data_IF_229255013823
#
_entry.id   IF_229255013823
#
_cell.length_a   1.000
_cell.length_b   1.000
_cell.length_c   1.000
_cell.angle_alpha   90.00
_cell.angle_beta   90.00
_cell.angle_gamma   90.00
#
_symmetry.space_group_name_H-M   'P 1'
#
loop_
_entity.id
_entity.type
_entity.pdbx_description
1 polymer ?
#
# COMPACT_ATOMS: atom_id res chain seq x y z
N UNK A 1 9.10 11.80 13.79
CA UNK A 1 9.59 10.75 14.07
C UNK A 1 8.94 9.94 12.64
N UNK A 2 9.81 9.72 11.63
CA UNK A 2 9.54 8.59 10.80
C UNK A 2 8.91 7.22 10.88
N UNK A 3 7.66 6.70 10.73
CA UNK A 3 6.76 5.91 10.93
C UNK A 3 7.02 4.89 9.61
N UNK A 4 7.49 3.78 10.07
CA UNK A 4 7.49 2.79 9.18
C UNK A 4 6.89 1.14 9.71
N UNK A 5 6.94 0.75 8.21
CA UNK A 5 6.09 -0.67 8.92
C UNK A 5 7.00 -1.75 8.83
N UNK A 6 6.61 -2.86 9.61
CA UNK A 6 7.32 -3.74 9.74
C UNK A 6 8.80 -4.40 9.50
N UNK A 7 8.59 -4.31 7.92
CA UNK A 7 9.42 -4.62 6.75
C UNK A 7 10.90 -3.23 6.65
N UNK A 8 10.13 -2.34 7.60
CA UNK A 8 11.12 -1.07 6.86
C UNK A 8 10.74 -0.28 6.06
N UNK A 9 10.09 -0.45 5.82
CA UNK A 9 9.32 0.77 4.39
C UNK A 9 9.13 1.96 5.25
N UNK A 10 8.95 3.22 4.40
CA UNK A 10 7.92 4.23 5.20
C UNK A 10 6.93 4.58 5.01
N UNK A 11 5.94 4.27 5.52
CA UNK A 11 4.54 4.55 5.32
C UNK A 11 4.21 5.46 3.86
N UNK A 12 4.71 7.04 4.56
CA UNK A 12 4.38 7.81 3.55
C UNK A 12 4.44 7.70 1.82
N UNK A 13 6.20 6.76 1.56
CA UNK A 13 6.00 6.25 0.20
C UNK A 13 4.76 5.28 0.00
N UNK A 14 4.78 4.47 0.69
CA UNK A 14 3.53 3.54 0.62
C UNK A 14 2.23 4.19 -0.18
N UNK A 15 1.96 5.11 0.75
CA UNK A 15 0.69 6.01 0.65
C UNK A 15 0.64 6.30 -0.74
N UNK A 16 2.07 7.12 -0.71
CA UNK A 16 2.50 8.13 -2.09
C UNK A 16 1.93 7.07 -3.74
N UNK A 17 2.35 6.13 -3.32
CA UNK A 17 2.77 4.86 -4.78
C UNK A 17 1.20 4.37 -4.18
N UNK A 18 0.31 4.03 -3.67
CA UNK A 18 -1.12 3.62 -3.49
C UNK A 18 -1.98 4.11 -4.14
N UNK A 19 -1.40 5.82 -3.91
CA UNK A 19 -2.57 7.14 -4.46
C UNK A 19 -2.22 7.19 -6.04
N UNK A 20 -0.75 6.74 -6.54
CA UNK A 20 -0.79 6.53 -7.95
C UNK A 20 -1.76 5.42 -8.80
N UNK A 21 -2.26 4.62 -8.20
CA UNK A 21 -3.26 3.36 -8.70
C UNK A 21 -4.28 3.88 -9.12
N UNK A 22 -4.90 3.82 -10.28
CA UNK A 22 -6.03 4.16 -10.46
C UNK A 22 -7.25 3.33 -10.30
N UNK A 23 -7.91 4.61 -9.42
CA UNK A 23 -9.10 4.01 -8.63
C UNK A 23 -8.80 3.41 -7.70
N UNK A 24 -7.31 3.58 -6.58
CA UNK A 24 -7.20 4.06 -5.41
C UNK A 24 -7.38 4.58 -4.68
N UNK A 25 -7.85 4.51 -3.56
CA UNK A 25 -8.14 5.70 -2.87
C UNK A 25 -7.17 5.31 -0.70
N UNK A 26 -6.67 6.48 -0.71
CA UNK A 26 -6.55 6.15 0.75
C UNK A 26 -6.79 7.07 1.60
N UNK A 27 -7.70 6.49 2.84
CA UNK A 27 -7.81 7.15 3.70
C UNK A 27 -6.91 7.25 5.06
N UNK A 28 -7.56 8.02 5.60
CA UNK A 28 -6.39 8.12 7.28
C UNK A 28 -7.16 8.22 8.18
N UNK A 29 -7.12 7.08 8.84
CA UNK A 29 -7.83 6.74 10.27
C UNK A 29 -7.45 6.84 11.82
N UNK A 30 -8.41 6.45 12.71
CA UNK A 30 -7.51 7.22 14.28
C UNK A 30 -6.89 5.69 14.64
N UNK A 31 -7.74 4.50 14.05
CA UNK A 31 -7.43 2.92 14.28
C UNK A 31 -6.02 2.63 13.77
N UNK A 32 -6.29 3.00 12.85
CA UNK A 32 -5.15 2.62 11.35
C UNK A 32 -4.49 4.13 11.11
N UNK A 33 -3.44 4.20 10.42
CA UNK A 33 -3.06 5.97 10.26
C UNK A 33 -3.13 6.04 8.72
N UNK A 34 -3.17 4.78 7.87
CA UNK A 34 -3.80 4.95 6.78
C UNK A 34 -4.87 3.43 6.26
N UNK A 35 -5.91 3.62 5.23
CA UNK A 35 -6.42 2.46 4.81
C UNK A 35 -6.89 2.97 3.02
N UNK A 36 -6.35 1.85 2.41
CA UNK A 36 -6.24 1.93 1.00
C UNK A 36 -7.23 1.24 0.08
N UNK A 37 -8.74 1.54 -0.29
CA UNK A 37 -9.60 1.29 -0.94
C UNK A 37 -9.61 1.35 -2.59
N UNK A 38 -10.25 0.24 -3.20
CA UNK A 38 -10.51 0.42 -4.55
C UNK A 38 -11.93 0.29 -4.96
N UNK A 39 -12.74 0.88 -5.62
CA UNK A 39 -13.92 1.10 -6.07
C UNK A 39 -14.09 -0.71 -7.35
N UNK A 40 -14.83 -1.09 -6.43
CA UNK A 40 -15.31 -2.05 -6.77
C UNK A 40 -14.28 -3.12 -6.35
N UNK A 41 -13.83 -3.67 -4.97
CA UNK A 41 -13.41 -3.92 -4.49
C UNK A 41 -13.85 -3.82 -2.91
N UNK A 42 -14.03 -4.91 -2.26
CA UNK A 42 -14.76 -5.24 -0.86
C UNK A 42 -13.43 -5.24 0.46
N UNK A 43 -12.40 -5.71 -0.11
CA UNK A 43 -11.75 -5.70 0.96
C UNK A 43 -10.99 -4.58 0.87
N UNK A 44 -10.56 -3.74 1.68
CA UNK A 44 -9.51 -2.70 2.34
C UNK A 44 -8.02 -2.97 2.47
N UNK A 45 -6.98 -2.27 2.40
CA UNK A 45 -6.00 -2.78 2.95
C UNK A 45 -5.51 -1.95 3.79
N UNK A 46 -5.32 -2.18 5.17
CA UNK A 46 -4.81 -1.40 6.56
C UNK A 46 -3.46 -1.01 6.20
N UNK A 47 -3.57 -0.09 6.48
CA UNK A 47 -1.47 0.15 6.36
C UNK A 47 -1.07 0.83 7.65
N UNK A 48 -0.40 0.45 8.53
CA UNK A 48 0.24 0.79 9.67
C UNK A 48 1.62 0.56 9.98
N UNK A 49 2.11 0.72 11.03
CA UNK A 49 3.35 0.94 11.62
C UNK A 49 3.79 -1.33 11.49
N UNK A 50 2.68 -1.88 11.94
CA UNK A 50 2.67 -3.22 12.25
C UNK A 50 2.59 -3.93 10.96
N UNK A 51 2.73 -3.13 9.82
CA UNK A 51 1.72 -3.94 8.60
C UNK A 51 3.03 -4.31 7.99
N UNK A 52 3.05 -5.56 7.39
CA UNK A 52 3.87 -6.46 6.63
C UNK A 52 3.63 -6.37 5.16
N UNK A 53 4.35 -4.99 4.01
CA UNK A 53 4.30 -4.59 2.83
C UNK A 53 4.09 -6.26 1.88
N UNK A 54 5.11 -6.92 2.00
CA UNK A 54 5.21 -8.49 1.25
C UNK A 54 3.91 -8.89 1.33
N UNK A 55 3.06 -9.05 2.65
CA UNK A 55 2.40 -10.28 2.84
C UNK A 55 1.01 -9.26 3.02
N UNK A 56 1.00 -8.58 2.94
CA UNK A 56 -0.58 -7.60 3.29
C UNK A 56 -0.62 -7.14 2.02
N UNK A 57 -0.16 -5.74 1.64
CA UNK A 57 -0.09 -4.48 0.80
C UNK A 57 -0.08 -5.14 -0.87
N UNK A 58 1.12 -5.94 -1.03
CA UNK A 58 1.37 -6.32 -2.40
C UNK A 58 0.61 -7.60 -2.75
N UNK A 59 0.04 -8.57 -2.24
CA UNK A 59 -1.05 -9.14 -2.48
C UNK A 59 -2.27 -8.83 -2.74
N UNK A 60 -2.83 -7.99 -1.91
CA UNK A 60 -3.22 -6.66 -1.78
C UNK A 60 -3.82 -5.83 -3.13
N UNK A 61 -2.54 -5.21 -3.75
CA UNK A 61 -2.51 -4.42 -4.76
C UNK A 61 -2.29 -5.17 -6.35
N UNK A 62 -1.99 -6.85 -6.01
CA UNK A 62 -2.13 -7.69 -7.06
C UNK A 62 -3.51 -8.27 -7.21
N UNK A 63 -4.26 -8.22 -6.55
CA UNK A 63 -5.86 -8.65 -6.29
C UNK A 63 -6.45 -7.31 -7.09
N UNK A 64 -6.00 -6.24 -6.52
CA UNK A 64 -6.50 -5.13 -6.53
C UNK A 64 -6.36 -4.33 -7.91
N UNK A 65 -5.38 -4.83 -8.75
CA UNK A 65 -4.80 -4.08 -9.80
C UNK A 65 -4.18 -5.25 -11.35
N UNK A 66 -3.97 -5.01 -12.26
CA UNK A 66 -3.37 -5.71 -13.26
C UNK A 66 -1.87 -5.85 -12.87
N UNK A 67 -0.84 -5.50 -11.97
CA UNK A 67 0.32 -5.95 -12.16
C UNK A 67 0.60 -7.16 -11.31
N UNK A 68 0.63 -8.04 -11.60
CA UNK A 68 1.29 -9.27 -11.79
C UNK A 68 2.53 -9.44 -10.62
N UNK A 69 3.64 -9.11 -11.34
CA UNK A 69 5.09 -8.86 -10.72
C UNK A 69 4.75 -8.26 -9.12
N UNK A 70 5.51 -9.24 -7.96
CA UNK A 70 5.53 -9.02 -6.65
C UNK A 70 6.60 -8.15 -6.30
N UNK A 71 7.32 -8.23 -7.39
CA UNK A 71 9.03 -7.23 -6.87
C UNK A 71 9.06 -5.76 -7.31
N UNK A 72 8.05 -6.29 -8.68
CA UNK A 72 8.13 -4.21 -9.19
C UNK A 72 6.75 -3.35 -8.02
N UNK A 73 5.61 -4.30 -7.96
CA UNK A 73 4.86 -3.57 -6.86
C UNK A 73 6.05 -3.61 -5.05
N UNK A 74 6.34 -4.30 -5.00
CA UNK A 74 7.32 -3.92 -3.85
C UNK A 74 8.36 -2.42 -3.94
N UNK A 75 9.00 -2.65 -5.04
CA UNK A 75 10.20 -2.08 -5.40
C UNK A 75 9.10 -0.36 -5.51
N UNK A 76 7.92 -0.26 -6.44
CA UNK A 76 7.16 0.81 -6.12
C UNK A 76 6.80 1.50 -5.07
N UNK A 77 6.07 0.35 -4.42
CA UNK A 77 6.18 0.93 -2.79
C UNK A 77 7.25 1.05 -2.04
N UNK A 78 8.38 0.47 -1.76
CA UNK A 78 9.84 1.09 -1.06
C UNK A 78 10.21 2.64 -2.29
N UNK A 79 9.77 2.79 -3.68
CA UNK A 79 10.76 4.02 -3.89
C UNK A 79 9.15 5.13 -3.53
N UNK A 80 8.01 5.01 -3.50
CA UNK A 80 6.50 5.80 -3.60
C UNK A 80 6.72 5.99 -5.04
N UNK A 81 6.56 5.62 -6.07
CA UNK A 81 6.25 5.85 -7.45
C UNK A 81 6.11 4.67 -8.00
N UNK A 82 5.51 5.08 -9.42
CA UNK A 82 5.52 3.03 -10.17
C UNK A 82 6.60 4.06 -11.40
N UNK A 83 7.55 3.12 -11.47
CA UNK A 83 8.82 3.51 -12.54
C UNK A 83 7.91 2.74 -13.97
#
# INVERSE_FOLDING_TARGET
MTRKTRDGLKLRKIVCALEQLAGVVVRHGSNHPYVAFRSGYSVPCPVATSTDVRKMVVPWVKHVTDYSNSREIYRALSAGRWE
#
